data_IF_602550313000
#
_entry.id   IF_602550313000
#
_cell.length_a   1.000
_cell.length_b   1.000
_cell.length_c   1.000
_cell.angle_alpha   90.00
_cell.angle_beta   90.00
_cell.angle_gamma   90.00
#
_symmetry.space_group_name_H-M   'P 1'
#
loop_
_entity.id
_entity.type
_entity.pdbx_description
1 polymer ?
#
# COMPACT_ATOMS: atom_id res chain seq x y z
N UNK A 1 6.87 -41.80 -20.33
CA UNK A 1 6.28 -40.91 -19.02
C UNK A 1 5.97 -39.53 -19.08
N UNK A 2 4.95 -38.93 -19.42
CA UNK A 2 5.18 -38.02 -18.88
C UNK A 2 4.53 -37.85 -17.53
N UNK A 3 5.03 -37.15 -16.62
CA UNK A 3 5.12 -37.50 -15.00
C UNK A 3 4.23 -36.18 -14.15
N UNK A 4 2.58 -36.99 -13.83
CA UNK A 4 2.56 -36.35 -12.97
C UNK A 4 1.03 -37.38 -13.02
N UNK A 5 0.52 -37.98 -11.65
CA UNK A 5 -0.63 -38.62 -11.27
C UNK A 5 -1.84 -38.13 -12.25
N UNK A 6 -1.91 -36.83 -11.81
CA UNK A 6 -3.35 -35.63 -12.31
C UNK A 6 -2.59 -34.49 -12.38
N UNK A 7 -3.10 -33.49 -13.10
CA UNK A 7 -3.16 -31.88 -13.49
C UNK A 7 -4.23 -31.56 -12.92
N UNK A 8 -4.12 -30.38 -12.31
CA UNK A 8 -5.57 -29.61 -11.55
C UNK A 8 -5.03 -27.99 -12.26
N UNK A 9 -6.49 -27.80 -12.63
CA UNK A 9 -6.64 -26.33 -13.28
C UNK A 9 -7.07 -25.13 -11.74
N UNK A 10 -6.24 -24.32 -11.32
CA UNK A 10 -6.71 -23.25 -10.77
C UNK A 10 -8.44 -22.84 -10.34
N UNK A 11 -8.96 -23.11 -11.50
CA UNK A 11 -10.12 -22.41 -11.38
C UNK A 11 -11.08 -23.59 -12.57
N UNK A 12 -12.43 -24.19 -12.38
CA UNK A 12 -13.52 -24.50 -13.68
C UNK A 12 -12.98 -24.16 -15.15
N UNK A 13 -12.50 -23.18 -15.44
CA UNK A 13 -12.71 -22.84 -16.52
C UNK A 13 -11.41 -22.80 -16.77
N UNK A 14 -10.40 -22.84 -15.88
CA UNK A 14 -9.23 -23.08 -16.47
C UNK A 14 -8.46 -24.40 -16.40
N UNK A 15 -9.41 -25.36 -15.80
CA UNK A 15 -9.34 -26.92 -15.83
C UNK A 15 -10.09 -27.29 -17.00
N UNK A 16 -11.01 -26.66 -17.86
CA UNK A 16 -11.91 -27.04 -19.30
C UNK A 16 -10.93 -25.92 -20.40
N UNK A 17 -10.10 -25.28 -20.50
CA UNK A 17 -9.32 -24.75 -21.11
C UNK A 17 -8.10 -25.56 -21.18
N UNK A 18 -7.69 -26.14 -20.46
CA UNK A 18 -6.33 -26.77 -19.93
C UNK A 18 -6.82 -28.43 -20.72
N UNK A 19 -7.86 -28.51 -20.60
CA UNK A 19 -8.35 -29.60 -21.20
C UNK A 19 -8.23 -29.67 -22.03
N UNK A 20 -8.92 -28.58 -23.34
CA UNK A 20 -8.71 -28.84 -24.64
C UNK A 20 -7.22 -28.14 -24.93
N UNK A 21 -6.40 -27.43 -24.49
CA UNK A 21 -5.58 -27.45 -24.89
C UNK A 21 -3.99 -28.49 -25.04
N UNK A 22 -4.55 -29.56 -24.00
CA UNK A 22 -3.86 -30.23 -24.23
C UNK A 22 -4.26 -31.76 -24.85
N UNK A 23 -5.33 -31.84 -25.32
CA UNK A 23 -6.03 -32.85 -25.50
C UNK A 23 -5.21 -33.66 -27.12
N UNK A 24 -4.44 -32.67 -27.51
CA UNK A 24 -3.38 -33.49 -28.32
C UNK A 24 -2.68 -34.21 -28.10
N UNK A 25 -1.63 -34.26 -26.63
CA UNK A 25 -0.79 -34.87 -26.26
C UNK A 25 -1.56 -36.34 -25.47
N UNK A 26 -2.81 -36.27 -25.86
CA UNK A 26 -3.76 -37.23 -25.55
C UNK A 26 -4.33 -38.10 -26.41
N UNK A 27 -3.92 -39.00 -27.50
CA UNK A 27 -4.12 -38.59 -29.18
C UNK A 27 -5.47 -39.99 -28.87
N UNK A 28 -5.37 -40.79 -27.62
CA UNK A 28 -6.39 -42.43 -27.74
C UNK A 28 -7.79 -41.76 -27.14
N UNK A 29 -7.63 -40.89 -26.27
CA UNK A 29 -8.84 -40.82 -25.50
C UNK A 29 -9.37 -39.01 -25.38
N UNK A 30 -10.93 -39.36 -25.49
CA UNK A 30 -11.49 -38.34 -25.77
C UNK A 30 -11.23 -37.61 -25.20
N UNK A 31 -11.70 -35.70 -25.39
CA UNK A 31 -11.16 -34.85 -24.61
C UNK A 31 -11.55 -34.93 -22.69
N UNK A 32 -12.59 -35.90 -22.67
CA UNK A 32 -12.72 -36.39 -21.18
C UNK A 32 -11.77 -37.30 -20.31
N UNK A 33 -10.90 -37.63 -21.60
CA UNK A 33 -10.14 -38.62 -20.77
C UNK A 33 -8.47 -37.78 -20.84
N UNK A 34 -8.69 -36.87 -20.75
CA UNK A 34 -7.31 -35.86 -20.47
C UNK A 34 -7.41 -35.30 -19.01
N UNK A 35 -6.42 -35.97 -18.42
CA UNK A 35 -5.95 -35.92 -16.80
C UNK A 35 -6.11 -34.58 -16.07
N UNK A 36 -6.96 -33.75 -16.64
CA UNK A 36 -6.96 -32.21 -16.18
C UNK A 36 -8.29 -31.92 -15.38
N UNK A 37 -8.17 -31.95 -14.52
CA UNK A 37 -9.04 -31.23 -13.10
C UNK A 37 -8.86 -30.08 -12.82
N UNK A 38 -9.66 -29.41 -11.63
CA UNK A 38 -9.77 -28.23 -11.29
C UNK A 38 -9.76 -27.97 -9.80
N UNK A 39 -9.21 -27.41 -8.90
CA UNK A 39 -9.63 -27.20 -7.74
C UNK A 39 -9.39 -25.25 -7.74
N UNK A 40 -10.79 -24.76 -7.41
CA UNK A 40 -11.13 -23.46 -7.33
C UNK A 40 -9.50 -22.82 -6.25
N UNK A 41 -8.95 -21.90 -6.57
CA UNK A 41 -8.23 -21.42 -5.73
C UNK A 41 -9.31 -20.38 -4.29
N UNK A 42 -9.23 -20.71 -3.36
CA UNK A 42 -9.32 -19.84 -1.97
C UNK A 42 -8.34 -18.56 -1.38
N UNK A 43 -8.84 -18.30 -0.50
CA UNK A 43 -8.32 -17.34 0.48
C UNK A 43 -8.72 -17.59 2.00
N UNK A 44 -7.73 -17.53 2.63
CA UNK A 44 -7.20 -17.47 4.13
C UNK A 44 -7.91 -16.45 4.69
N UNK A 45 -9.41 -16.25 4.64
CA UNK A 45 -10.46 -15.12 5.30
C UNK A 45 -9.72 -14.58 6.48
N UNK A 46 -9.43 -14.98 7.29
CA UNK A 46 -8.77 -14.32 8.74
C UNK A 46 -7.23 -13.59 8.49
N UNK A 47 -6.55 -13.38 7.44
CA UNK A 47 -5.51 -13.33 7.25
C UNK A 47 -5.48 -12.13 6.09
N UNK A 48 -6.68 -12.30 5.25
CA UNK A 48 -6.93 -11.25 4.36
C UNK A 48 -8.32 -10.20 5.18
N UNK A 49 -8.85 -10.35 5.58
CA UNK A 49 -9.33 -9.55 6.67
C UNK A 49 -8.90 -8.49 7.62
N UNK A 50 -9.59 -7.24 7.50
CA UNK A 50 -9.00 -6.21 8.31
C UNK A 50 -9.17 -5.96 9.82
N UNK A 51 -9.00 -5.45 10.34
CA UNK A 51 -9.38 -5.28 11.77
C UNK A 51 -11.01 -5.17 11.74
N UNK A 52 -11.17 -3.63 10.96
CA UNK A 52 -12.49 -3.07 10.92
C UNK A 52 -13.44 -4.16 10.25
N UNK A 53 -13.16 -5.10 9.19
CA UNK A 53 -14.55 -5.72 8.85
C UNK A 53 -14.23 -7.15 9.95
N UNK A 54 -13.07 -7.85 10.53
CA UNK A 54 -13.34 -8.63 11.45
C UNK A 54 -14.44 -8.82 12.63
N UNK A 55 -13.91 -7.56 13.12
CA UNK A 55 -15.35 -6.86 13.97
C UNK A 55 -16.33 -6.94 13.76
N UNK A 56 -16.62 -6.29 12.67
CA UNK A 56 -17.90 -6.15 11.67
C UNK A 56 -18.80 -7.28 11.27
N UNK A 57 -18.12 -8.85 10.92
CA UNK A 57 -18.33 -9.76 11.09
C UNK A 57 -18.95 -10.66 12.05
N UNK A 58 -18.02 -10.17 12.93
CA UNK A 58 -18.13 -11.14 14.43
C UNK A 58 -19.50 -10.93 15.16
N UNK A 59 -19.47 -9.10 14.70
CA UNK A 59 -21.16 -8.99 15.43
C UNK A 59 -22.05 -9.16 14.95
N UNK A 60 -22.10 -9.31 13.44
CA UNK A 60 -22.97 -10.18 12.65
C UNK A 60 -23.07 -11.46 12.69
N UNK A 61 -22.27 -12.64 12.59
CA UNK A 61 -21.44 -13.76 11.92
C UNK A 61 -21.74 -14.48 12.94
N UNK A 62 -21.14 -14.23 14.86
CA UNK A 62 -19.97 -14.40 15.47
C UNK A 62 -18.70 -14.63 15.44
N UNK A 63 -17.57 -15.15 16.18
CA UNK A 63 -16.16 -15.68 15.45
C UNK A 63 -16.08 -16.68 14.65
N UNK A 64 -16.97 -17.39 14.96
CA UNK A 64 -16.70 -18.85 14.67
C UNK A 64 -17.35 -18.93 12.84
N UNK A 65 -17.86 -18.06 12.28
CA UNK A 65 -18.19 -17.59 11.06
C UNK A 65 -17.60 -18.08 9.85
N UNK A 66 -16.04 -18.55 9.81
CA UNK A 66 -15.60 -19.06 8.53
C UNK A 66 -15.23 -20.84 9.11
N UNK A 67 -15.58 -20.95 10.12
CA UNK A 67 -15.52 -22.53 10.74
C UNK A 67 -17.12 -22.85 10.27
N UNK A 68 -18.29 -22.94 10.08
CA UNK A 68 -19.38 -23.05 9.76
C UNK A 68 -19.62 -22.69 7.95
N UNK A 69 -20.34 -24.64 7.85
CA UNK A 69 -20.72 -24.30 6.34
C UNK A 69 -20.94 -23.21 5.46
N UNK A 70 -20.63 -23.10 4.59
CA UNK A 70 -21.31 -21.95 3.68
C UNK A 70 -22.18 -21.42 3.22
N UNK A 71 -23.32 -22.09 3.12
CA UNK A 71 -24.46 -22.11 3.42
C UNK A 71 -25.07 -20.33 3.32
N UNK A 72 -24.63 -20.25 4.53
CA UNK A 72 -25.76 -19.12 5.07
C UNK A 72 -24.68 -18.11 5.01
N UNK A 73 -23.68 -18.00 4.49
CA UNK A 73 -23.00 -16.56 4.34
C UNK A 73 -23.17 -15.24 3.73
N UNK A 74 -24.37 -15.43 2.67
CA UNK A 74 -24.84 -15.04 2.25
C UNK A 74 -25.45 -14.06 2.98
N UNK A 75 -26.89 -14.88 3.16
CA UNK A 75 -28.06 -14.22 4.67
C UNK A 75 -26.96 -13.79 5.55
N UNK A 76 -26.27 -13.98 6.00
CA UNK A 76 -25.35 -13.36 7.27
C UNK A 76 -24.95 -11.81 6.84
N UNK A 77 -24.26 -12.06 5.45
CA UNK A 77 -23.45 -10.73 5.15
C UNK A 77 -24.26 -9.61 4.77
N UNK A 78 -25.66 -10.22 4.05
CA UNK A 78 -26.87 -9.23 3.82
C UNK A 78 -27.56 -8.07 5.40
N UNK A 79 -27.10 -8.59 6.33
CA UNK A 79 -27.69 -8.12 7.30
C UNK A 79 -26.79 -6.52 7.88
N UNK A 80 -26.02 -6.45 7.12
CA UNK A 80 -24.75 -5.71 7.16
C UNK A 80 -25.87 -3.91 6.72
N UNK A 81 -25.79 -2.83 7.45
CA UNK A 81 -26.22 -1.85 6.77
C UNK A 81 -25.47 -0.90 6.12
N UNK A 82 -26.23 -0.29 4.91
CA UNK A 82 -25.34 0.65 4.38
C UNK A 82 -24.19 1.33 4.76
N UNK A 83 -24.58 1.87 6.35
CA UNK A 83 -23.60 2.89 7.00
C UNK A 83 -22.57 1.98 7.70
N UNK A 84 -22.50 0.75 8.19
CA UNK A 84 -21.87 -0.07 8.35
C UNK A 84 -21.15 -0.27 7.40
N UNK A 85 -21.15 -0.74 6.63
CA UNK A 85 -20.62 -0.93 5.43
C UNK A 85 -19.66 0.37 4.97
N UNK A 86 -20.04 1.65 4.44
CA UNK A 86 -19.68 2.77 4.30
C UNK A 86 -18.75 3.26 5.77
N UNK A 87 -19.14 2.73 6.90
CA UNK A 87 -18.10 3.39 7.61
C UNK A 87 -16.64 2.61 8.02
N UNK A 88 -16.78 1.17 7.58
CA UNK A 88 -15.91 -0.07 7.51
C UNK A 88 -14.82 0.71 6.36
N UNK A 89 -15.76 1.15 4.79
CA UNK A 89 -14.70 1.34 3.91
C UNK A 89 -14.09 2.42 4.27
N UNK A 90 -14.27 3.26 4.82
CA UNK A 90 -13.90 5.13 5.41
C UNK A 90 -12.46 4.46 6.14
N UNK A 91 -12.91 3.34 7.16
CA UNK A 91 -11.51 3.45 8.11
C UNK A 91 -10.46 3.02 7.63
N UNK A 92 -11.04 1.62 6.71
CA UNK A 92 -9.91 1.11 5.66
C UNK A 92 -8.94 2.08 5.18
N UNK A 93 -9.87 2.92 4.05
CA UNK A 93 -9.04 3.89 3.30
C UNK A 93 -8.34 4.60 3.92
N UNK A 94 -9.00 5.36 5.23
CA UNK A 94 -7.76 6.06 6.13
C UNK A 94 -6.84 5.85 6.74
N UNK A 95 -6.76 4.00 7.06
CA UNK A 95 -5.78 3.40 7.20
C UNK A 95 -4.61 3.46 5.94
N UNK A 96 -5.27 3.04 4.93
CA UNK A 96 -4.52 2.84 3.59
C UNK A 96 -3.52 4.34 3.29
N UNK A 97 -4.64 5.23 3.46
CA UNK A 97 -3.89 6.59 2.82
C UNK A 97 -2.67 6.87 3.75
N UNK A 98 -2.99 6.96 5.23
CA UNK A 98 -2.00 6.89 6.51
C UNK A 98 -0.78 6.06 6.22
N UNK A 99 -1.03 4.75 6.18
CA UNK A 99 -0.06 4.34 5.65
C UNK A 99 1.21 4.60 4.31
N UNK A 100 0.41 5.03 3.44
CA UNK A 100 1.09 5.72 2.15
C UNK A 100 1.83 6.90 2.73
N UNK A 101 1.27 7.86 2.96
CA UNK A 101 1.75 8.40 3.55
C UNK A 101 3.62 8.73 4.58
N UNK A 102 3.11 7.77 5.66
CA UNK A 102 4.34 7.15 6.54
C UNK A 102 5.21 6.41 5.72
N UNK A 103 4.75 5.88 4.84
CA UNK A 103 5.75 5.14 3.75
C UNK A 103 6.74 6.56 3.25
N UNK A 104 6.11 7.15 2.18
CA UNK A 104 6.52 8.46 1.99
C UNK A 104 7.31 9.42 2.72
N UNK A 105 6.96 9.46 3.86
CA UNK A 105 7.95 10.23 4.95
C UNK A 105 9.18 9.65 5.29
N UNK A 106 9.27 8.00 5.60
CA UNK A 106 10.45 7.73 5.53
C UNK A 106 11.64 7.56 4.71
N UNK A 107 10.95 7.53 3.29
CA UNK A 107 11.55 7.70 2.13
C UNK A 107 12.32 9.09 1.65
N UNK A 108 11.89 9.83 2.48
CA UNK A 108 12.04 11.09 2.27
C UNK A 108 12.81 11.50 3.64
N UNK A 109 14.38 11.06 3.43
CA UNK A 109 15.40 11.20 4.43
C UNK A 109 15.93 12.76 3.95
N UNK A 110 15.88 13.30 5.33
CA UNK A 110 15.91 15.08 5.53
C UNK A 110 17.08 14.80 6.59
N UNK A 111 18.31 15.22 6.66
CA UNK A 111 19.96 15.19 6.96
C UNK A 111 20.08 17.00 7.15
N UNK A 112 19.77 17.62 8.55
CA UNK A 112 19.62 18.80 9.08
C UNK A 112 21.24 18.56 9.32
N UNK A 113 21.73 19.53 8.63
CA UNK A 113 23.45 20.52 9.18
C UNK A 113 22.71 21.56 10.21
N UNK A 114 23.75 21.57 10.81
CA UNK A 114 23.89 22.55 11.87
C UNK A 114 24.09 24.26 11.28
N UNK A 115 23.25 25.02 11.61
CA UNK A 115 23.49 26.25 11.11
C UNK A 115 24.37 27.42 10.48
N UNK A 116 25.27 27.99 9.24
CA UNK A 116 25.90 28.22 9.76
C UNK A 116 25.97 29.47 9.73
N UNK A 117 26.47 30.44 10.38
CA UNK A 117 25.98 32.17 10.66
C UNK A 117 27.42 32.56 9.63
N UNK A 118 27.10 33.21 8.40
CA UNK A 118 27.50 34.63 7.72
C UNK A 118 27.00 35.57 7.57
N UNK A 119 27.67 36.89 8.34
CA UNK A 119 27.47 37.96 8.19
C UNK A 119 25.80 38.51 9.03
N UNK A 120 26.20 38.04 10.30
CA UNK A 120 24.62 38.07 10.66
C UNK A 120 23.43 37.70 10.70
N UNK A 121 23.51 36.28 9.37
CA UNK A 121 22.57 35.98 9.00
C UNK A 121 23.15 34.26 9.15
N UNK A 122 21.47 33.66 9.34
CA UNK A 122 21.68 32.02 9.31
C UNK A 122 21.53 31.10 8.24
N UNK A 123 22.34 30.76 7.94
CA UNK A 123 22.29 29.69 6.33
C UNK A 123 21.52 28.36 7.08
N UNK A 124 20.54 28.22 6.48
CA UNK A 124 20.14 26.92 6.78
C UNK A 124 19.91 25.57 5.50
N UNK A 125 20.43 24.63 5.19
CA UNK A 125 21.10 23.87 4.13
C UNK A 125 20.39 22.52 5.05
N UNK A 126 19.94 22.00 3.85
CA UNK A 126 19.33 20.69 3.91
C UNK A 126 19.60 19.54 2.95
N UNK A 127 20.23 18.21 3.24
CA UNK A 127 20.70 17.38 1.99
C UNK A 127 19.38 16.80 2.42
N UNK A 128 18.15 16.66 1.22
CA UNK A 128 16.71 16.13 1.01
C UNK A 128 17.02 14.81 -0.02
N UNK A 129 16.53 13.68 0.55
CA UNK A 129 16.43 12.41 -0.57
C UNK A 129 14.93 12.24 -1.14
N UNK A 130 14.80 12.51 -2.07
CA UNK A 130 13.73 12.40 -2.44
C UNK A 130 12.89 11.09 -3.32
N UNK A 131 13.69 10.35 -3.35
CA UNK A 131 13.50 8.63 -3.39
C UNK A 131 13.37 8.44 -4.96
N UNK A 132 11.73 8.29 -5.59
CA UNK A 132 11.00 7.82 -6.86
C UNK A 132 10.54 9.59 -7.23
N UNK A 133 10.01 10.45 -5.87
CA UNK A 133 9.79 11.93 -6.29
C UNK A 133 10.49 12.98 -7.27
N UNK A 134 9.78 13.43 -7.87
CA UNK A 134 9.85 14.67 -8.86
C UNK A 134 10.13 15.38 -7.70
N UNK A 135 11.21 16.69 -7.99
CA UNK A 135 11.20 17.81 -7.39
C UNK A 135 9.93 19.15 -7.52
N UNK A 136 9.46 18.97 -8.50
CA UNK A 136 8.24 19.55 -8.65
C UNK A 136 7.05 19.15 -7.72
N UNK A 137 7.34 18.02 -7.40
CA UNK A 137 6.03 17.64 -6.47
C UNK A 137 6.26 17.66 -4.69
N UNK A 138 7.22 18.35 -4.39
CA UNK A 138 8.00 18.37 -2.84
C UNK A 138 8.04 19.82 -2.52
N UNK A 139 7.55 20.33 -1.47
CA UNK A 139 8.23 21.55 -0.83
C UNK A 139 8.66 21.19 0.42
N UNK A 140 9.59 22.05 0.42
CA UNK A 140 10.69 22.12 1.37
C UNK A 140 10.74 23.45 2.37
N UNK A 141 9.71 23.01 3.80
CA UNK A 141 10.01 24.56 4.15
C UNK A 141 10.49 24.66 5.82
N UNK A 142 10.69 25.84 6.08
CA UNK A 142 11.58 26.35 7.64
C UNK A 142 10.17 26.54 8.41
N UNK A 143 10.12 26.09 9.71
CA UNK A 143 9.54 26.54 10.86
C UNK A 143 9.84 26.78 11.33
N UNK A 144 9.73 28.46 11.73
CA UNK A 144 10.22 29.31 12.72
C UNK A 144 9.42 29.88 14.55
N UNK A 145 9.45 29.34 15.39
CA UNK A 145 8.04 29.69 16.18
C UNK A 145 8.95 30.67 17.09
N UNK A 146 8.39 31.94 17.71
CA UNK A 146 8.59 33.25 18.41
C UNK A 146 8.26 32.88 19.98
N UNK A 147 8.95 32.38 20.85
CA UNK A 147 8.56 32.09 22.32
C UNK A 147 7.41 33.03 22.70
N UNK A 148 7.85 34.12 22.61
CA UNK A 148 7.44 35.23 23.66
C UNK A 148 6.29 36.17 22.58
N UNK A 149 5.64 35.35 21.89
CA UNK A 149 4.43 35.85 20.91
C UNK A 149 3.26 35.25 20.02
N UNK A 150 3.87 33.91 20.82
CA UNK A 150 2.56 32.68 19.79
C UNK A 150 3.12 33.02 17.98
N UNK A 151 3.98 33.69 17.30
CA UNK A 151 3.58 34.09 16.39
C UNK A 151 4.74 33.03 15.66
N UNK A 152 4.30 32.36 14.49
CA UNK A 152 5.79 31.70 13.67
C UNK A 152 5.80 32.42 12.12
N UNK A 153 6.85 31.85 12.21
CA UNK A 153 6.97 31.96 10.19
C UNK A 153 7.92 30.90 9.74
N UNK A 154 6.66 30.94 8.86
CA UNK A 154 7.20 29.39 7.65
C UNK A 154 7.78 30.24 6.29
N UNK A 155 8.57 29.75 5.88
CA UNK A 155 9.95 29.67 4.33
C UNK A 155 10.24 28.89 3.78
N UNK A 156 9.35 28.96 2.40
CA UNK A 156 9.78 27.98 1.52
C UNK A 156 11.74 28.21 1.41
N UNK A 157 11.91 26.62 1.24
CA UNK A 157 13.53 26.57 0.83
C UNK A 157 13.79 26.38 -0.45
N UNK A 158 14.63 26.62 -1.08
CA UNK A 158 14.92 26.58 -2.58
C UNK A 158 16.03 25.31 -2.96
N UNK A 159 15.48 24.57 -3.99
CA UNK A 159 16.12 23.69 -4.42
C UNK A 159 17.54 24.11 -4.91
N UNK A 160 18.70 24.29 -4.70
CA UNK A 160 19.83 24.58 -5.19
C UNK A 160 20.38 23.87 -6.28
N UNK A 161 21.11 22.58 -5.92
CA UNK A 161 21.88 20.91 -6.49
C UNK A 161 21.04 20.10 -6.29
N UNK A 162 21.54 19.52 -7.10
CA UNK A 162 21.73 17.78 -7.12
C UNK A 162 22.97 17.49 -6.33
N UNK A 163 23.07 16.16 -5.45
CA UNK A 163 24.14 15.89 -4.29
C UNK A 163 24.45 14.52 -5.69
N UNK A 164 25.85 14.99 -5.66
CA UNK A 164 26.70 13.62 -6.43
C UNK A 164 27.01 12.73 -5.95
N UNK A 165 26.47 11.62 -6.64
CA UNK A 165 26.51 10.24 -6.43
C UNK A 165 25.21 10.01 -5.90
N UNK A 166 24.11 10.51 -5.11
CA UNK A 166 22.67 9.93 -5.13
C UNK A 166 21.41 10.06 -6.20
N UNK A 167 20.94 9.41 -6.63
CA UNK A 167 19.32 9.16 -7.28
C UNK A 167 18.50 9.85 -6.73
N UNK A 168 17.98 11.34 -7.25
CA UNK A 168 17.28 12.33 -6.83
C UNK A 168 17.56 13.17 -5.60
N UNK A 169 18.74 13.09 -5.15
CA UNK A 169 19.40 13.67 -3.99
C UNK A 169 19.49 14.93 -3.79
N UNK A 170 18.95 16.13 -3.46
CA UNK A 170 18.95 17.47 -3.52
C UNK A 170 19.63 18.25 -2.25
N UNK A 171 20.27 19.39 -1.98
CA UNK A 171 20.43 20.59 -1.31
C UNK A 171 19.44 21.48 -1.18
N UNK A 172 18.45 21.68 -0.37
CA UNK A 172 17.67 22.84 -0.06
C UNK A 172 18.18 23.47 0.80
N UNK A 173 18.25 24.91 0.47
CA UNK A 173 19.10 25.89 1.22
C UNK A 173 18.68 27.14 1.14
N UNK A 174 18.22 28.06 1.93
CA UNK A 174 17.91 29.45 2.35
C UNK A 174 18.34 30.59 3.29
N UNK A 175 18.86 31.71 2.70
CA UNK A 175 19.50 32.39 3.93
C UNK A 175 18.18 33.26 4.40
N UNK A 176 18.36 32.84 5.95
CA UNK A 176 17.31 33.69 6.54
C UNK A 176 17.63 35.44 6.56
N UNK A 177 16.86 35.96 6.29
CA UNK A 177 16.79 37.52 6.89
C UNK A 177 16.62 37.70 8.79
N UNK A 178 16.69 38.59 9.03
CA UNK A 178 16.76 38.51 10.33
C UNK A 178 15.56 38.25 11.30
N UNK A 179 16.09 37.64 12.55
CA UNK A 179 15.56 36.59 13.27
C UNK A 179 15.74 37.67 14.70
#
# INVERSE_FOLDING_TARGET
MAGSASIIGASRLHGSVSRQMFSPLFPNGSRFETPVTHVTKGVHVPVWDSMEADKLWTNLSGKLRWCSGQANLSEQFSRATDEALWNLRAKNRNRLVKFVRDVYARELNIQTNIPETQDNQYLFSLQVYLGELSPDEVSVELFADTPEDDSFSIQSMQIEQALAGAVNGFVSARGSAHF
#
